data_IF_260345859729
#
_entry.id   IF_260345859729
#
_cell.length_a   1.000
_cell.length_b   1.000
_cell.length_c   1.000
_cell.angle_alpha   90.00
_cell.angle_beta   90.00
_cell.angle_gamma   90.00
#
_symmetry.space_group_name_H-M   'P 1'
#
loop_
_entity.id
_entity.type
_entity.pdbx_description
1 polymer ?
#
# COMPACT_ATOMS: atom_id res chain seq x y z
N UNK A 1 -0.76 -26.27 2.65
CA UNK A 1 0.60 -25.93 1.91
C UNK A 1 -0.03 -25.85 0.64
N UNK A 2 -0.35 -25.22 -0.51
CA UNK A 2 -0.78 -24.22 -1.86
C UNK A 2 0.50 -24.86 -2.33
N UNK A 3 1.34 -25.49 -2.73
CA UNK A 3 2.60 -25.56 -3.56
C UNK A 3 2.21 -24.68 -5.42
N UNK A 4 2.28 -24.52 -5.93
CA UNK A 4 2.27 -23.68 -7.27
C UNK A 4 3.68 -24.08 -7.69
N UNK A 5 3.34 -25.75 -8.20
CA UNK A 5 4.74 -26.27 -8.84
C UNK A 5 4.31 -25.72 -10.03
N UNK A 6 5.69 -25.47 -10.64
CA UNK A 6 6.67 -24.80 -12.43
C UNK A 6 5.48 -25.64 -13.39
N UNK A 7 4.50 -26.67 -13.11
CA UNK A 7 4.62 -27.33 -14.59
C UNK A 7 3.01 -27.02 -15.23
N UNK A 8 2.65 -25.35 -15.46
CA UNK A 8 1.76 -25.73 -16.43
C UNK A 8 2.32 -24.25 -17.52
N UNK A 9 2.87 -24.59 -18.46
CA UNK A 9 3.24 -23.69 -19.25
C UNK A 9 1.82 -23.27 -20.13
N UNK A 10 1.57 -22.09 -20.29
CA UNK A 10 -0.04 -21.46 -20.78
C UNK A 10 -1.37 -21.37 -20.34
N UNK A 11 -1.15 -21.86 -18.90
CA UNK A 11 -2.33 -21.61 -17.87
C UNK A 11 -2.36 -20.95 -16.49
N UNK A 12 -2.12 -19.53 -16.66
CA UNK A 12 -2.35 -18.53 -15.68
C UNK A 12 -3.57 -19.29 -14.86
N UNK A 13 -3.36 -19.67 -13.51
CA UNK A 13 -4.55 -19.63 -12.57
C UNK A 13 -5.58 -18.19 -13.23
N UNK A 14 -7.24 -18.42 -13.21
CA UNK A 14 -7.62 -17.18 -13.45
C UNK A 14 -7.88 -16.54 -11.83
N UNK A 15 -7.77 -15.18 -12.33
CA UNK A 15 -7.31 -14.44 -10.79
C UNK A 15 -8.60 -14.49 -10.06
N UNK A 16 -9.86 -14.54 -10.96
CA UNK A 16 -11.30 -14.38 -10.04
C UNK A 16 -11.09 -15.81 -9.01
N UNK A 17 -10.37 -16.95 -9.64
CA UNK A 17 -11.06 -17.98 -9.42
C UNK A 17 -9.62 -17.92 -7.78
N UNK A 18 -8.58 -17.79 -7.93
CA UNK A 18 -7.60 -17.11 -6.77
C UNK A 18 -8.45 -16.51 -5.65
N UNK A 19 -8.65 -15.14 -6.06
CA UNK A 19 -9.44 -14.64 -5.34
C UNK A 19 -10.40 -14.69 -4.35
N UNK A 20 -11.34 -15.83 -5.17
CA UNK A 20 -12.80 -16.54 -4.61
C UNK A 20 -12.11 -17.36 -3.35
N UNK A 21 -11.09 -18.23 -3.67
CA UNK A 21 -10.51 -19.30 -2.60
C UNK A 21 -9.65 -18.77 -1.44
N UNK A 22 -9.17 -17.11 -2.20
CA UNK A 22 -8.00 -16.68 -1.17
C UNK A 22 -9.28 -15.89 0.14
N UNK A 23 -10.35 -15.53 -0.26
CA UNK A 23 -11.56 -14.80 0.81
C UNK A 23 -12.42 -16.19 1.35
N UNK A 24 -12.14 -17.17 0.62
CA UNK A 24 -13.18 -17.88 1.46
C UNK A 24 -12.79 -18.64 2.49
N UNK A 25 -14.06 -19.39 3.95
CA UNK A 25 -13.91 -20.27 5.04
C UNK A 25 -12.45 -20.81 4.65
N UNK A 26 -12.12 -21.68 3.67
CA UNK A 26 -10.97 -22.60 4.23
C UNK A 26 -10.04 -21.79 3.24
N UNK A 27 -9.63 -20.53 3.11
CA UNK A 27 -8.36 -20.00 2.50
C UNK A 27 -7.38 -18.96 3.04
N UNK A 28 -6.69 -19.04 2.43
CA UNK A 28 -5.40 -18.44 3.20
C UNK A 28 -5.50 -17.41 4.37
N UNK A 29 -6.57 -16.22 4.29
CA UNK A 29 -7.01 -15.61 5.25
C UNK A 29 -7.47 -16.37 6.27
N UNK A 30 -8.18 -17.74 6.38
CA UNK A 30 -8.68 -18.20 7.26
C UNK A 30 -7.81 -18.52 8.53
N UNK A 31 -6.89 -19.14 7.91
CA UNK A 31 -5.65 -19.72 8.69
C UNK A 31 -4.96 -18.22 9.88
N UNK A 32 -5.29 -17.00 9.79
CA UNK A 32 -5.20 -15.33 10.37
C UNK A 32 -6.02 -16.20 11.73
N UNK A 33 -5.62 -15.90 12.89
CA UNK A 33 -6.48 -15.93 14.40
C UNK A 33 -7.28 -15.21 14.51
N UNK A 34 -7.37 -13.73 13.58
CA UNK A 34 -8.05 -13.04 13.60
C UNK A 34 -9.43 -13.08 12.25
N UNK A 35 -8.99 -13.79 11.34
CA UNK A 35 -10.15 -13.66 10.51
C UNK A 35 -11.57 -14.02 10.78
N UNK A 36 -12.28 -13.05 10.26
CA UNK A 36 -13.71 -13.36 10.42
C UNK A 36 -14.48 -13.10 8.79
N UNK A 37 -14.77 -14.81 7.95
CA UNK A 37 -15.14 -14.12 6.87
C UNK A 37 -16.44 -13.04 6.79
N UNK A 38 -16.78 -12.35 5.86
CA UNK A 38 -17.31 -11.51 5.63
C UNK A 38 -17.54 -11.24 4.17
N UNK A 39 -18.38 -11.73 3.94
CA UNK A 39 -19.05 -12.03 2.41
C UNK A 39 -18.84 -10.53 1.81
N UNK A 40 -19.13 -9.58 2.15
CA UNK A 40 -19.00 -8.37 1.07
C UNK A 40 -17.73 -7.62 1.40
N UNK A 41 -16.69 -8.20 1.81
CA UNK A 41 -15.23 -8.28 1.78
C UNK A 41 -14.86 -9.08 0.29
N UNK A 42 -15.57 -10.45 0.33
CA UNK A 42 -15.18 -11.30 -0.58
C UNK A 42 -16.21 -10.47 -2.08
N UNK A 43 -17.13 -10.41 -1.94
CA UNK A 43 -17.92 -9.69 -2.98
C UNK A 43 -17.40 -8.51 -3.75
N UNK A 44 -16.61 -7.48 -2.74
CA UNK A 44 -15.73 -6.86 -3.60
C UNK A 44 -14.48 -6.92 -3.83
N UNK A 45 -13.79 -7.90 -3.46
CA UNK A 45 -12.57 -8.48 -3.69
C UNK A 45 -12.75 -8.94 -5.13
N UNK A 46 -13.97 -9.72 -5.42
CA UNK A 46 -14.29 -10.75 -6.67
C UNK A 46 -14.58 -9.13 -8.18
N UNK A 47 -15.04 -8.33 -7.81
CA UNK A 47 -15.84 -6.95 -8.52
C UNK A 47 -14.31 -6.43 -8.84
N UNK A 48 -13.35 -6.29 -7.75
CA UNK A 48 -12.05 -5.88 -8.44
C UNK A 48 -11.37 -6.55 -9.04
N UNK A 49 -11.15 -7.92 -8.73
CA UNK A 49 -10.47 -8.77 -10.10
C UNK A 49 -11.26 -9.02 -11.51
N UNK A 50 -12.33 -8.89 -11.10
CA UNK A 50 -13.46 -8.76 -12.51
C UNK A 50 -12.91 -7.75 -13.50
N UNK A 51 -12.81 -6.44 -13.02
CA UNK A 51 -12.34 -5.13 -13.41
C UNK A 51 -10.87 -4.91 -13.84
N UNK A 52 -10.35 -5.54 -12.87
CA UNK A 52 -8.49 -5.68 -13.36
C UNK A 52 -8.57 -6.64 -14.72
N UNK A 53 -8.94 -7.92 -14.66
CA UNK A 53 -9.34 -8.45 -15.55
C UNK A 53 -9.81 -7.92 -17.14
N UNK A 54 -10.65 -7.33 -17.02
CA UNK A 54 -11.40 -7.27 -17.90
C UNK A 54 -10.84 -5.38 -18.34
N UNK A 55 -9.96 -5.06 -17.72
CA UNK A 55 -9.38 -3.52 -17.92
C UNK A 55 -10.66 -2.76 -17.99
N UNK A 56 -11.71 -2.72 -16.75
CA UNK A 56 -12.71 -2.20 -16.44
C UNK A 56 -12.55 -0.85 -15.56
N UNK A 57 -13.43 -0.03 -15.47
CA UNK A 57 -13.82 0.88 -15.19
C UNK A 57 -14.90 0.36 -13.56
N UNK A 58 -14.04 0.52 -12.28
CA UNK A 58 -14.80 -0.35 -11.17
C UNK A 58 -15.54 0.86 -10.10
N UNK A 59 -16.86 1.33 -9.80
CA UNK A 59 -17.23 1.93 -8.81
C UNK A 59 -17.75 0.91 -7.45
N UNK A 60 -17.04 1.28 -6.14
CA UNK A 60 -17.88 0.07 -5.18
C UNK A 60 -17.95 1.61 -4.53
N UNK A 61 -19.15 1.50 -3.35
CA UNK A 61 -19.52 1.95 -2.06
C UNK A 61 -19.54 0.52 -1.04
N UNK A 62 -18.92 0.83 -0.03
CA UNK A 62 -19.07 -0.10 0.99
C UNK A 62 -18.62 0.54 2.28
N UNK A 63 -19.60 0.34 3.55
CA UNK A 63 -19.57 0.06 4.85
C UNK A 63 -18.28 0.78 5.70
N UNK A 64 -18.37 1.31 6.50
CA UNK A 64 -16.89 1.08 7.85
C UNK A 64 -17.13 -0.65 7.88
N UNK A 65 -15.82 -0.58 8.50
CA UNK A 65 -15.54 -2.55 8.63
C UNK A 65 -15.76 -3.13 7.83
N UNK A 66 -15.86 -3.33 6.70
CA UNK A 66 -16.39 -4.38 5.27
C UNK A 66 -14.81 -4.92 5.26
N UNK A 67 -13.85 -4.37 5.60
CA UNK A 67 -12.48 -4.74 5.36
C UNK A 67 -11.56 -4.00 4.06
N UNK A 68 -12.22 -2.76 3.18
CA UNK A 68 -12.21 -2.37 2.15
C UNK A 68 -10.59 -2.86 1.13
N UNK A 69 -9.85 -2.34 2.59
CA UNK A 69 -8.46 -2.31 2.09
C UNK A 69 -7.80 -3.63 1.78
N UNK A 70 -8.36 -4.93 1.98
CA UNK A 70 -7.66 -5.77 1.85
C UNK A 70 -8.74 -6.17 0.41
N UNK A 71 -9.64 -5.82 0.26
CA UNK A 71 -10.66 -6.57 -0.75
C UNK A 71 -10.13 -5.75 -2.27
N UNK A 72 -9.21 -4.54 -2.33
CA UNK A 72 -8.80 -4.60 -3.22
C UNK A 72 -6.96 -4.49 -3.15
N UNK A 73 -6.44 -4.40 -2.50
CA UNK A 73 -4.96 -4.81 -1.91
C UNK A 73 -4.60 -6.03 -2.72
N UNK A 74 -5.47 -7.25 -2.36
CA UNK A 74 -5.01 -8.86 -2.84
C UNK A 74 -5.26 -9.09 -3.83
N UNK A 75 -5.77 -8.66 -4.78
CA UNK A 75 -6.82 -9.14 -6.37
C UNK A 75 -5.46 -7.81 -7.05
N UNK A 76 -5.34 -6.42 -6.56
CA UNK A 76 -4.16 -5.40 -7.21
C UNK A 76 -2.80 -6.18 -7.11
N UNK A 77 -2.47 -6.85 -5.65
CA UNK A 77 -1.47 -7.41 -6.26
C UNK A 77 -1.09 -8.38 -6.88
N UNK A 78 -2.01 -9.41 -6.72
CA UNK A 78 -2.04 -10.78 -7.62
C UNK A 78 -1.77 -10.38 -9.31
N UNK A 79 -2.75 -9.18 -9.70
CA UNK A 79 -2.86 -9.15 -11.07
C UNK A 79 -1.32 -8.28 -11.24
N UNK A 80 -0.86 -7.32 -10.63
CA UNK A 80 0.06 -6.78 -11.06
C UNK A 80 1.69 -7.43 -11.00
N UNK A 81 1.39 -8.09 -10.06
CA UNK A 81 2.61 -10.04 -9.98
C UNK A 81 2.33 -10.44 -10.86
N UNK A 82 1.22 -10.93 -11.32
CA UNK A 82 0.94 -11.91 -12.79
C UNK A 82 1.48 -11.35 -14.30
N UNK A 83 1.30 -9.61 -14.45
CA UNK A 83 1.15 -8.95 -15.50
C UNK A 83 2.84 -8.39 -15.75
N UNK A 84 3.26 -8.45 -14.47
CA UNK A 84 4.64 -7.73 -14.23
C UNK A 84 4.14 -6.29 -14.47
N UNK A 85 3.61 -5.60 -13.46
CA UNK A 85 2.72 -4.24 -14.00
C UNK A 85 2.87 -3.65 -12.24
N UNK A 86 2.85 -2.32 -12.09
CA UNK A 86 2.70 -1.23 -11.30
C UNK A 86 1.63 -1.27 -10.90
N UNK A 87 0.63 -1.90 -9.16
CA UNK A 87 -0.48 -0.80 -9.12
C UNK A 87 -0.61 0.23 -8.37
N UNK A 88 -1.28 1.07 -8.49
CA UNK A 88 -1.38 2.80 -7.93
C UNK A 88 -2.10 2.53 -7.15
N UNK A 89 -2.24 3.02 -5.62
CA UNK A 89 -3.12 3.29 -4.11
C UNK A 89 -3.08 4.65 -4.28
N UNK A 90 -4.09 4.79 -4.37
CA UNK A 90 -3.99 6.98 -3.88
C UNK A 90 -4.91 6.86 -3.36
N UNK A 91 -4.53 7.22 -1.84
CA UNK A 91 -5.59 7.66 -0.24
C UNK A 91 -6.00 9.37 -0.73
N UNK A 92 -6.33 9.46 0.06
CA UNK A 92 -6.75 10.62 0.26
C UNK A 92 -6.30 11.34 1.89
N UNK A 93 -5.92 10.75 3.14
CA UNK A 93 -5.22 10.81 4.06
C UNK A 93 -3.98 9.94 4.33
N UNK A 94 -2.96 10.54 4.76
CA UNK A 94 -1.67 10.37 5.28
C UNK A 94 -1.68 8.81 6.25
N UNK A 95 -2.69 8.81 6.78
CA UNK A 95 -2.57 7.76 8.18
C UNK A 95 -3.46 6.41 7.47
N UNK A 96 -3.58 6.97 6.12
CA UNK A 96 -4.46 5.80 5.96
C UNK A 96 -2.76 5.29 4.49
N UNK A 97 -2.55 6.05 4.04
CA UNK A 97 -1.27 5.21 3.41
C UNK A 97 -0.47 5.38 4.76
N UNK A 98 -0.24 5.26 5.51
CA UNK A 98 0.84 4.58 6.80
C UNK A 98 0.49 3.35 6.90
N UNK A 99 -1.27 3.14 7.58
CA UNK A 99 -1.94 2.09 7.50
C UNK A 99 -1.70 0.96 7.04
N UNK A 100 -1.53 0.92 5.53
CA UNK A 100 -1.71 0.64 4.14
C UNK A 100 -0.20 0.16 4.20
N UNK A 101 1.08 0.93 4.41
CA UNK A 101 2.59 0.65 4.29
C UNK A 101 2.89 -0.13 5.29
N UNK A 102 2.74 0.32 6.80
CA UNK A 102 3.27 -0.42 8.14
C UNK A 102 2.40 -1.76 8.51
N UNK A 103 0.96 -1.76 8.04
CA UNK A 103 0.40 -2.81 8.63
C UNK A 103 -0.13 -3.78 7.55
N UNK A 104 -0.93 -3.23 6.87
CA UNK A 104 -2.10 -4.19 5.52
C UNK A 104 -1.19 -4.83 4.77
N UNK A 105 0.07 -3.94 4.03
CA UNK A 105 0.76 -4.97 3.07
C UNK A 105 1.97 -5.39 3.70
N UNK A 106 2.70 -5.25 4.97
CA UNK A 106 3.31 -6.34 5.58
C UNK A 106 3.10 -7.52 5.98
N UNK A 107 1.52 -7.43 6.69
CA UNK A 107 1.28 -8.35 6.95
C UNK A 107 0.54 -9.48 5.45
N UNK A 108 0.46 -8.95 4.27
CA UNK A 108 -0.20 -9.27 3.11
C UNK A 108 1.55 -10.09 2.42
N UNK A 109 2.34 -9.88 2.86
CA UNK A 109 4.07 -10.33 2.53
C UNK A 109 3.85 -11.76 2.93
N UNK A 110 3.21 -11.21 4.41
CA UNK A 110 3.80 -12.77 5.00
C UNK A 110 2.68 -14.00 4.65
N UNK A 111 1.38 -13.52 4.47
CA UNK A 111 -0.02 -14.47 3.65
C UNK A 111 -0.10 -14.77 2.51
N UNK A 112 0.34 -14.14 1.41
CA UNK A 112 0.21 -14.07 0.18
C UNK A 112 1.43 -14.66 -0.42
N UNK A 113 1.12 -15.73 -1.32
CA UNK A 113 1.98 -16.98 -1.50
C UNK A 113 2.40 -16.32 -3.00
N UNK A 114 2.88 -14.96 -2.80
CA UNK A 114 3.66 -13.88 -4.15
C UNK A 114 4.65 -12.97 -3.43
N UNK A 115 5.87 -12.89 -4.29
CA UNK A 115 6.56 -11.72 -3.91
C UNK A 115 6.39 -10.53 -4.67
N UNK A 116 6.29 -9.54 -3.79
CA UNK A 116 5.55 -8.53 -4.32
C UNK A 116 6.98 -7.11 -3.37
N UNK A 117 7.03 -6.19 -4.08
CA UNK A 117 7.79 -4.98 -3.23
C UNK A 117 6.81 -3.55 -3.15
N UNK A 118 6.33 -3.05 -2.24
CA UNK A 118 5.69 -1.82 -1.79
C UNK A 118 6.63 -0.47 -1.87
N UNK A 119 6.02 0.99 -2.23
CA UNK A 119 6.58 2.36 -1.88
C UNK A 119 5.56 2.96 -1.63
N UNK A 120 5.51 3.84 -0.80
CA UNK A 120 4.69 4.76 -0.09
C UNK A 120 5.34 6.35 -0.93
N UNK A 121 4.57 7.24 -1.46
CA UNK A 121 4.16 8.38 -1.73
C UNK A 121 4.17 9.47 -1.51
N UNK A 122 4.44 10.30 -0.62
CA UNK A 122 3.45 11.61 -0.27
C UNK A 122 3.58 12.20 -1.29
N UNK A 123 2.25 13.43 -0.70
CA UNK A 123 2.72 14.79 -1.63
C UNK A 123 3.88 15.46 -1.36
N UNK A 124 4.58 16.09 -2.78
CA UNK A 124 5.73 16.93 -2.52
C UNK A 124 5.93 17.86 -1.67
N UNK A 125 4.84 18.39 -0.92
CA UNK A 125 4.66 19.45 -0.11
C UNK A 125 5.18 18.59 1.37
N UNK A 126 5.10 17.09 1.56
CA UNK A 126 5.61 16.50 2.95
C UNK A 126 7.02 16.08 2.96
N UNK A 127 7.67 16.69 1.85
CA UNK A 127 9.11 16.03 2.19
C UNK A 127 10.18 17.39 2.09
N UNK A 128 10.82 17.27 2.86
CA UNK A 128 12.01 18.31 3.38
C UNK A 128 12.72 18.28 1.74
N UNK A 129 12.57 19.84 1.54
CA UNK A 129 13.34 19.99 -0.01
C UNK A 129 14.93 20.49 0.67
N UNK A 130 16.06 19.73 0.16
CA UNK A 130 16.94 19.69 0.76
C UNK A 130 17.79 21.21 0.04
N UNK A 131 17.61 21.71 -1.05
CA UNK A 131 17.89 22.87 -1.57
C UNK A 131 17.57 24.39 -0.52
N UNK A 132 15.86 24.04 -0.67
CA UNK A 132 15.70 25.05 0.68
C UNK A 132 16.23 24.97 1.71
N UNK A 133 16.41 23.98 2.39
CA UNK A 133 17.15 23.64 3.57
C UNK A 133 17.97 24.36 3.65
N UNK A 134 19.61 24.46 3.16
CA UNK A 134 20.79 24.85 2.49
C UNK A 134 20.67 26.41 2.36
N UNK A 135 19.37 27.14 1.43
CA UNK A 135 19.00 28.50 1.37
C UNK A 135 18.94 29.20 2.63
N UNK A 136 17.28 28.35 3.37
CA UNK A 136 17.60 28.42 4.64
C UNK A 136 18.71 29.37 5.99
N UNK A 137 19.36 28.24 5.72
CA UNK A 137 20.36 28.21 6.24
C UNK A 137 21.39 29.38 6.50
N UNK A 138 21.93 29.50 4.72
CA UNK A 138 22.44 31.00 4.63
C UNK A 138 22.12 31.89 4.93
N UNK A 139 20.72 32.18 4.81
CA UNK A 139 20.19 33.56 5.21
C UNK A 139 19.63 33.88 6.24
N UNK A 140 20.02 32.80 7.31
CA UNK A 140 19.21 32.60 8.44
C UNK A 140 19.51 33.64 9.54
N UNK A 141 21.03 34.08 9.74
CA UNK A 141 21.19 35.58 10.26
C UNK A 141 20.33 37.14 9.98
N UNK A 142 20.06 36.97 8.67
CA UNK A 142 19.79 38.11 8.40
C UNK A 142 17.53 38.03 8.05
N UNK A 143 17.49 36.66 8.29
CA UNK A 143 15.80 36.90 8.11
C UNK A 143 14.67 36.00 9.08
N UNK A 144 16.01 35.23 9.98
CA UNK A 144 14.84 34.73 11.53
C UNK A 144 15.24 35.19 12.32
N UNK A 145 14.12 34.87 13.33
CA UNK A 145 13.89 35.56 15.00
C UNK A 145 14.59 34.25 15.48
N UNK A 146 15.18 34.45 16.59
CA UNK A 146 15.98 33.43 17.64
C UNK A 146 15.09 32.02 17.80
N UNK A 147 14.05 32.22 17.79
CA UNK A 147 13.03 31.12 17.73
C UNK A 147 12.95 30.36 16.58
N UNK A 148 12.79 30.57 15.76
CA UNK A 148 13.01 30.51 13.89
C UNK A 148 14.51 29.74 13.90
N UNK A 149 15.24 30.35 14.16
CA UNK A 149 16.52 29.51 14.31
C UNK A 149 17.08 28.68 14.90
N UNK A 150 16.37 27.72 16.09
CA UNK A 150 16.27 27.12 16.87
C UNK A 150 15.96 25.89 16.39
N UNK A 151 14.00 26.21 15.73
CA UNK A 151 13.40 25.05 14.76
C UNK A 151 14.20 25.04 13.57
N UNK A 152 15.07 25.78 12.50
CA UNK A 152 15.79 25.58 12.05
C UNK A 152 17.29 24.54 12.41
N UNK A 153 17.14 25.00 13.51
CA UNK A 153 18.25 23.37 14.14
C UNK A 153 18.19 22.30 14.05
N UNK A 154 17.01 22.30 14.81
CA UNK A 154 16.29 21.18 14.88
C UNK A 154 15.98 20.19 13.93
N UNK A 155 15.21 21.12 12.79
CA UNK A 155 15.41 20.50 11.25
C UNK A 155 16.58 19.84 10.48
N UNK A 156 17.58 20.95 10.55
CA UNK A 156 18.94 20.35 10.23
C UNK A 156 19.36 18.68 11.01
N UNK A 157 19.33 19.04 11.61
CA UNK A 157 19.80 17.89 12.67
C UNK A 157 18.67 16.37 12.29
N UNK A 158 17.56 16.82 12.53
CA UNK A 158 16.46 15.76 11.73
C UNK A 158 16.66 15.40 10.17
N UNK A 159 17.30 16.68 9.49
CA UNK A 159 17.38 15.98 7.65
C UNK A 159 18.82 15.01 7.96
N UNK A 160 20.05 14.73 9.14
CA UNK A 160 20.96 13.70 9.30
C UNK A 160 20.27 12.38 9.06
N UNK A 161 19.00 12.25 9.85
CA UNK A 161 18.96 11.13 10.56
C UNK A 161 17.81 10.60 9.70
N UNK A 162 17.28 11.09 8.79
CA UNK A 162 16.15 10.73 7.88
C UNK A 162 16.51 9.95 6.89
N UNK A 163 15.82 9.07 6.73
CA UNK A 163 16.28 7.96 5.70
C UNK A 163 15.24 8.42 4.72
N UNK A 164 14.11 9.05 4.01
CA UNK A 164 13.62 9.27 3.19
C UNK A 164 13.20 10.86 2.81
N UNK A 165 13.38 11.87 4.01
CA UNK A 165 13.20 12.76 4.12
C UNK A 165 11.21 13.05 4.40
N UNK A 166 10.15 12.46 4.42
CA UNK A 166 9.23 12.54 4.49
C UNK A 166 9.00 13.15 6.28
N UNK A 167 8.00 14.15 6.18
CA UNK A 167 7.26 14.77 7.49
C UNK A 167 6.05 14.04 7.93
#
# INVERSE_FOLDING_TARGET
MISFTDEEQGGGLDLIVVIEKFFSASGLLSESKKFELRPEQQQMAIAVAKALKGSEHLIVEAGTGVGKSLAYLVPAIFHAVSQNKKAVISTHTINLQEQLTEKDLPMLKQVLPVEFSFTMLKGRGNYLCTRRLQRARQQAATLLTSSEMEELKRITEWAKETTDGSL
#
